data_IF_242286135435
#
_entry.id   IF_242286135435
#
_cell.length_a   1.000
_cell.length_b   1.000
_cell.length_c   1.000
_cell.angle_alpha   90.00
_cell.angle_beta   90.00
_cell.angle_gamma   90.00
#
_symmetry.space_group_name_H-M   'P 1'
#
loop_
_entity.id
_entity.type
_entity.pdbx_description
1 polymer ?
#
# COMPACT_ATOMS: atom_id res chain seq x y z
N UNK A 1 -18.82 -2.37 7.71
CA UNK A 1 -19.56 -1.74 8.16
C UNK A 1 -20.21 -0.18 7.62
N UNK A 2 -18.81 0.45 7.58
CA UNK A 2 -18.44 1.19 7.70
C UNK A 2 -18.72 2.25 6.04
N UNK A 3 -18.27 1.23 4.99
CA UNK A 3 -18.43 1.87 3.82
C UNK A 3 -19.50 1.55 3.15
N UNK A 4 -20.61 0.61 4.06
CA UNK A 4 -21.70 0.60 4.07
C UNK A 4 -22.67 2.20 4.65
N UNK A 5 -22.32 2.22 5.57
CA UNK A 5 -23.15 3.25 6.28
C UNK A 5 -22.62 4.63 5.66
N UNK A 6 -21.45 4.72 5.21
CA UNK A 6 -20.94 6.40 4.60
C UNK A 6 -21.19 6.51 3.15
N UNK A 7 -20.79 5.47 2.24
CA UNK A 7 -20.30 5.01 0.49
C UNK A 7 -21.94 4.56 0.49
N UNK A 8 -22.54 4.41 0.90
CA UNK A 8 -24.39 3.35 0.66
C UNK A 8 -23.86 2.28 -0.73
N UNK A 9 -23.03 1.79 -0.67
CA UNK A 9 -22.65 0.61 -0.93
C UNK A 9 -22.37 -0.69 -1.06
N UNK A 10 -22.87 -1.78 -1.43
CA UNK A 10 -23.55 -2.92 -0.96
C UNK A 10 -22.43 -3.45 -0.49
N UNK A 11 -21.19 -3.61 -0.87
CA UNK A 11 -20.11 -4.46 -0.56
C UNK A 11 -18.94 -3.75 -1.53
N UNK A 12 -17.90 -2.80 -0.22
CA UNK A 12 -16.77 -2.82 -0.68
C UNK A 12 -15.61 -3.62 -0.14
N UNK A 13 -14.99 -4.50 0.37
CA UNK A 13 -13.93 -4.49 0.65
C UNK A 13 -13.11 -3.53 0.31
N UNK A 14 -12.53 -2.60 1.16
CA UNK A 14 -11.40 -1.93 0.76
C UNK A 14 -9.96 -2.09 1.61
N UNK A 15 -8.81 -2.22 0.97
CA UNK A 15 -7.92 -2.66 1.23
C UNK A 15 -7.74 -1.91 2.86
N UNK A 16 -7.82 -0.58 2.65
CA UNK A 16 -7.77 0.13 3.44
C UNK A 16 -8.48 -0.14 5.07
N UNK A 17 -9.53 -0.38 4.60
CA UNK A 17 -10.63 -1.32 6.31
C UNK A 17 -10.26 -2.91 6.66
N UNK A 18 -9.58 -3.20 5.66
CA UNK A 18 -9.16 -4.51 5.90
C UNK A 18 -7.42 -4.29 6.81
N UNK A 19 -6.53 -3.38 6.12
CA UNK A 19 -5.57 -2.94 7.10
C UNK A 19 -6.00 -2.53 8.68
N UNK A 20 -6.78 -1.31 8.58
CA UNK A 20 -6.74 -0.80 9.86
C UNK A 20 -8.17 -1.60 10.57
N UNK A 21 -8.42 -2.40 10.19
CA UNK A 21 -8.84 -3.97 10.78
C UNK A 21 -7.93 -4.45 11.40
N UNK A 22 -7.24 -5.15 10.80
CA UNK A 22 -5.73 -5.90 11.19
C UNK A 22 -4.80 -5.13 12.10
N UNK A 23 -4.41 -3.94 12.06
CA UNK A 23 -3.94 -3.19 12.93
C UNK A 23 -4.48 -3.09 14.41
N UNK A 24 -6.02 -3.01 14.31
CA UNK A 24 -6.73 -2.97 15.70
C UNK A 24 -6.81 -4.69 16.54
N UNK A 25 -7.18 -5.63 15.14
CA UNK A 25 -7.67 -6.76 15.72
C UNK A 25 -6.06 -7.36 16.18
N UNK A 26 -5.17 -7.41 15.44
CA UNK A 26 -3.43 -8.18 16.13
C UNK A 26 -3.35 -8.27 17.10
N UNK A 27 -3.36 -6.90 17.72
CA UNK A 27 -2.89 -6.79 19.44
C UNK A 27 -3.60 -8.01 20.27
N UNK A 28 -4.49 -7.52 20.12
CA UNK A 28 -5.49 -9.04 20.73
C UNK A 28 -5.44 -10.60 20.50
N UNK A 29 -5.81 -10.54 19.58
CA UNK A 29 -4.85 -11.84 18.52
C UNK A 29 -4.10 -12.15 19.23
N UNK A 30 -2.98 -11.74 19.23
CA UNK A 30 -1.39 -11.89 19.98
C UNK A 30 -1.04 -12.31 21.20
N UNK A 31 -2.51 -11.05 21.85
CA UNK A 31 -2.76 -11.50 23.69
C UNK A 31 -3.48 -12.49 23.62
N UNK A 32 -4.18 -13.28 22.85
CA UNK A 32 -4.90 -14.07 23.15
C UNK A 32 -4.13 -15.27 23.35
N UNK A 33 -3.51 -15.68 21.93
CA UNK A 33 -2.60 -16.39 21.67
C UNK A 33 -1.43 -16.91 22.82
N UNK A 34 -1.20 -15.53 23.19
CA UNK A 34 0.10 -15.73 24.46
C UNK A 34 -0.79 -16.55 25.85
N UNK A 35 -1.90 -15.95 26.22
CA UNK A 35 -2.84 -16.53 27.43
C UNK A 35 -3.54 -17.88 26.79
N UNK A 36 -3.18 -18.68 25.98
CA UNK A 36 -3.95 -19.83 25.87
C UNK A 36 -2.62 -20.83 25.41
N UNK A 37 -1.94 -20.45 23.97
CA UNK A 37 -1.12 -21.24 23.21
C UNK A 37 0.46 -21.25 24.33
N UNK A 38 0.64 -20.16 24.45
CA UNK A 38 1.77 -19.97 25.22
C UNK A 38 1.97 -20.36 26.33
N UNK A 39 0.56 -20.13 27.52
CA UNK A 39 0.60 -20.97 28.65
C UNK A 39 0.68 -22.63 28.47
N UNK A 40 0.07 -23.25 27.12
CA UNK A 40 0.48 -24.57 27.01
C UNK A 40 1.64 -25.12 26.72
N UNK A 41 1.97 -24.35 25.44
CA UNK A 41 3.11 -24.65 25.48
C UNK A 41 4.68 -24.08 25.53
N UNK A 42 4.62 -23.39 26.67
CA UNK A 42 5.59 -22.46 27.44
C UNK A 42 6.81 -21.19 26.32
N UNK A 43 6.01 -20.74 25.62
CA UNK A 43 6.48 -19.39 24.42
C UNK A 43 5.60 -17.88 24.88
N UNK A 44 6.29 -17.22 24.87
CA UNK A 44 5.63 -15.62 24.87
C UNK A 44 6.03 -14.80 23.67
N UNK A 45 5.10 -14.32 22.54
CA UNK A 45 5.12 -13.72 21.70
C UNK A 45 4.97 -12.16 22.06
N UNK A 46 6.09 -11.25 21.89
CA UNK A 46 5.90 -9.95 22.27
C UNK A 46 5.10 -9.35 21.33
N UNK A 47 4.09 -8.42 22.00
CA UNK A 47 3.66 -7.61 20.94
C UNK A 47 3.94 -6.48 19.98
N UNK A 48 4.75 -5.82 20.65
CA UNK A 48 5.73 -4.79 19.52
C UNK A 48 6.32 -5.75 18.36
N UNK A 49 6.53 -6.86 18.70
CA UNK A 49 7.89 -7.50 17.86
C UNK A 49 6.75 -8.18 16.41
N UNK A 50 5.78 -8.60 17.32
CA UNK A 50 4.74 -9.24 16.41
C UNK A 50 4.50 -8.71 15.27
N UNK A 51 3.90 -7.05 15.67
CA UNK A 51 3.12 -5.80 15.26
C UNK A 51 4.89 -5.33 13.97
N UNK A 52 5.71 -5.54 14.54
CA UNK A 52 6.84 -4.97 13.79
C UNK A 52 7.28 -6.09 12.60
N UNK A 53 6.91 -7.30 12.92
CA UNK A 53 7.04 -8.46 11.55
C UNK A 53 6.03 -8.45 10.83
N UNK A 54 4.82 -8.49 11.39
CA UNK A 54 3.49 -8.17 10.21
C UNK A 54 4.02 -6.65 10.02
N UNK A 55 3.96 -5.45 10.44
CA UNK A 55 3.73 -4.08 9.50
C UNK A 55 5.41 -4.23 8.45
N UNK A 56 5.82 -5.13 8.34
CA UNK A 56 7.14 -5.24 7.78
C UNK A 56 6.65 -6.05 6.06
N UNK A 57 5.95 -6.93 7.01
CA UNK A 57 5.74 -8.18 6.03
C UNK A 57 4.53 -7.80 5.02
N UNK A 58 3.71 -6.29 6.05
CA UNK A 58 2.44 -6.22 5.08
C UNK A 58 3.47 -4.54 3.93
N UNK A 59 4.15 -4.19 4.22
CA UNK A 59 4.88 -2.83 3.53
C UNK A 59 5.85 -3.57 2.25
N UNK A 60 6.03 -4.99 2.47
CA UNK A 60 6.94 -5.59 1.00
C UNK A 60 5.64 -6.14 0.31
N UNK A 61 4.52 -6.51 1.44
CA UNK A 61 3.50 -7.00 0.38
C UNK A 61 2.47 -6.21 -0.60
N UNK A 62 2.49 -4.90 0.09
CA UNK A 62 1.62 -3.38 -0.35
C UNK A 62 3.18 -3.19 -2.00
N UNK A 63 4.28 -3.50 -1.89
CA UNK A 63 5.08 -2.99 -2.28
C UNK A 63 5.34 -3.84 -4.01
N UNK A 64 5.13 -5.63 -3.82
CA UNK A 64 4.72 -6.18 -4.81
C UNK A 64 3.47 -6.16 -5.28
N UNK A 65 2.10 -5.99 -4.88
CA UNK A 65 1.04 -5.58 -4.88
C UNK A 65 0.77 -4.13 -6.44
N UNK A 66 1.65 -3.48 -6.13
CA UNK A 66 1.91 -2.44 -6.91
C UNK A 66 2.29 -2.38 -8.47
N UNK A 67 3.27 -3.88 -8.12
CA UNK A 67 3.74 -4.48 -9.32
C UNK A 67 2.75 -5.33 -10.14
N UNK A 68 1.71 -5.61 -9.61
CA UNK A 68 0.36 -6.65 -10.41
C UNK A 68 -0.57 -4.82 -10.94
N UNK A 69 -0.86 -4.51 -9.88
CA UNK A 69 -1.47 -2.96 -10.23
C UNK A 69 -0.95 -2.82 -11.52
N UNK A 70 0.59 -2.38 -12.07
CA UNK A 70 1.13 -2.10 -13.34
C UNK A 70 0.53 -2.92 -14.64
N UNK A 71 0.86 -4.51 -13.62
CA UNK A 71 0.25 -5.40 -14.71
C UNK A 71 -1.03 -5.64 -15.31
N UNK A 72 -1.94 -4.82 -14.49
CA UNK A 72 -3.53 -4.30 -14.52
C UNK A 72 -3.98 -3.42 -15.11
N UNK A 73 -2.92 -1.97 -15.23
CA UNK A 73 -3.19 -0.98 -15.72
C UNK A 73 -4.25 -0.55 -14.84
N UNK A 74 -4.22 -0.81 -13.29
CA UNK A 74 -4.79 -0.08 -12.59
C UNK A 74 -4.14 0.86 -11.53
N UNK A 75 -4.88 1.64 -10.84
CA UNK A 75 -4.47 2.65 -9.95
C UNK A 75 -2.92 3.68 -10.43
N UNK A 76 -3.55 3.97 -11.48
CA UNK A 76 -2.25 4.79 -12.71
C UNK A 76 -2.29 6.23 -12.46
N UNK A 77 -1.28 6.74 -12.51
CA UNK A 77 -1.08 8.52 -12.57
C UNK A 77 -1.54 9.21 -13.35
N UNK A 78 -1.66 10.38 -13.34
CA UNK A 78 -2.12 11.58 -13.96
C UNK A 78 -1.28 11.35 -15.39
N UNK A 79 -2.07 11.46 -16.36
CA UNK A 79 -1.53 11.91 -17.92
C UNK A 79 -0.55 13.25 -17.54
N UNK A 80 0.62 13.04 -18.44
CA UNK A 80 1.31 13.91 -18.43
C UNK A 80 0.78 15.40 -19.60
N UNK A 81 -0.17 14.80 -20.06
CA UNK A 81 -0.84 16.01 -21.10
C UNK A 81 -1.60 16.96 -19.90
N UNK A 82 -1.90 16.04 -19.05
CA UNK A 82 -2.55 16.85 -17.43
C UNK A 82 -1.58 17.86 -16.27
N UNK A 83 -0.40 17.53 -16.96
CA UNK A 83 0.78 17.95 -15.76
C UNK A 83 1.08 19.30 -16.58
N UNK A 84 1.65 20.01 -15.45
CA UNK A 84 2.03 21.51 -15.88
C UNK A 84 3.93 21.32 -15.11
N UNK A 85 4.44 22.13 -15.56
CA UNK A 85 5.75 23.19 -15.06
C UNK A 85 6.76 21.39 -14.20
N UNK A 86 7.48 21.79 -13.76
CA UNK A 86 8.81 20.47 -13.40
C UNK A 86 8.27 19.07 -12.93
N UNK A 87 6.51 18.80 -12.53
CA UNK A 87 6.44 17.47 -12.97
C UNK A 87 6.47 17.04 -14.07
N UNK A 88 6.14 17.78 -14.99
CA UNK A 88 5.93 16.97 -16.66
C UNK A 88 7.37 16.82 -17.46
N UNK A 89 8.78 17.54 -16.74
CA UNK A 89 9.90 17.71 -17.34
C UNK A 89 10.47 16.63 -16.62
N UNK A 90 10.18 15.81 -15.64
CA UNK A 90 10.60 15.30 -14.86
C UNK A 90 10.43 14.01 -15.14
N UNK A 91 8.79 13.49 -15.63
CA UNK A 91 8.46 12.22 -15.88
C UNK A 91 8.46 12.19 -17.46
N UNK A 92 8.43 13.27 -18.23
CA UNK A 92 8.83 13.15 -19.38
C UNK A 92 10.17 11.81 -19.93
N UNK A 93 10.90 11.85 -19.33
CA UNK A 93 11.38 10.55 -19.39
C UNK A 93 11.41 9.83 -18.19
N UNK A 94 10.79 9.56 -17.26
CA UNK A 94 10.21 8.28 -16.51
C UNK A 94 8.77 7.98 -16.47
N UNK A 95 8.32 7.97 -17.43
CA UNK A 95 6.72 7.65 -17.72
C UNK A 95 6.43 5.73 -18.31
N UNK A 96 4.98 5.72 -18.01
CA UNK A 96 4.47 4.65 -18.81
C UNK A 96 3.59 4.81 -19.46
N UNK A 97 3.75 3.74 -20.49
CA UNK A 97 2.37 3.95 -21.99
C UNK A 97 1.40 2.79 -21.24
N UNK A 98 -0.05 2.53 -21.04
CA UNK A 98 -0.96 1.53 -21.05
C UNK A 98 -1.01 1.13 -22.78
N UNK A 99 -1.07 -0.12 -22.78
CA UNK A 99 -1.52 -1.25 -23.93
C UNK A 99 -2.13 -1.83 -23.74
N UNK A 100 -3.44 -2.13 -24.58
CA UNK A 100 -4.56 -3.17 -24.31
C UNK A 100 -5.43 -2.97 -24.35
N UNK A 101 -6.59 -3.57 -24.56
CA UNK A 101 -7.98 -3.23 -24.19
C UNK A 101 -8.97 -3.53 -23.13
N UNK A 102 -8.02 -4.82 -22.17
CA UNK A 102 -8.16 -5.43 -21.15
C UNK A 102 -7.64 -4.61 -20.06
N UNK A 103 -6.71 -3.82 -20.19
CA UNK A 103 -6.39 -2.83 -18.97
C UNK A 103 -7.33 -2.06 -18.65
N UNK A 104 -7.71 -1.36 -17.07
CA UNK A 104 -8.45 -1.00 -16.26
C UNK A 104 -8.67 0.64 -16.99
N UNK A 105 -7.29 1.08 -17.49
CA UNK A 105 -6.81 2.22 -17.74
C UNK A 105 -7.69 2.71 -19.40
N UNK A 106 -7.69 1.22 -19.94
CA UNK A 106 -8.38 1.61 -21.48
C UNK A 106 -10.13 1.58 -21.36
N UNK A 107 -10.79 0.77 -20.35
CA UNK A 107 -11.87 0.61 -20.56
C UNK A 107 -12.94 1.37 -19.49
N UNK A 108 -11.76 1.63 -18.41
CA UNK A 108 -12.60 2.44 -17.09
C UNK A 108 -12.65 3.98 -18.03
N UNK A 109 -11.43 4.50 -18.33
CA UNK A 109 -11.09 6.20 -18.84
C UNK A 109 -11.12 6.34 -19.84
N UNK A 110 -10.63 5.40 -21.21
CA UNK A 110 -10.16 5.50 -22.45
C UNK A 110 -8.93 6.08 -22.30
N UNK A 111 -7.58 5.88 -21.43
CA UNK A 111 -6.49 6.44 -21.40
C UNK A 111 -5.24 5.80 -22.15
N UNK A 112 -5.74 4.72 -22.78
CA UNK A 112 -5.34 3.58 -23.43
C UNK A 112 -3.80 4.44 -24.19
N UNK A 113 -2.71 4.65 -24.21
CA UNK A 113 -1.66 5.05 -25.39
C UNK A 113 -1.04 6.11 -25.03
N UNK A 114 -1.82 6.87 -23.84
CA UNK A 114 -0.86 8.56 -23.54
C UNK A 114 0.27 7.95 -22.36
N UNK A 115 0.86 8.68 -22.33
CA UNK A 115 1.88 8.58 -21.36
C UNK A 115 1.77 9.03 -20.14
N UNK A 116 1.78 8.68 -18.71
CA UNK A 116 1.18 8.71 -17.07
C UNK A 116 2.30 8.65 -16.74
N UNK A 117 1.83 8.99 -15.16
CA UNK A 117 2.95 9.29 -14.31
C UNK A 117 3.23 7.71 -13.68
N UNK A 118 4.01 7.15 -13.23
CA UNK A 118 4.18 5.91 -13.29
C UNK A 118 4.40 5.43 -11.65
N UNK A 119 3.45 6.18 -11.03
CA UNK A 119 2.99 6.22 -9.76
C UNK A 119 2.61 5.22 -8.93
N UNK A 120 2.77 3.72 -9.55
CA UNK A 120 2.82 2.12 -9.16
C UNK A 120 4.24 2.00 -8.80
N UNK A 121 5.06 2.23 -9.73
CA UNK A 121 6.52 1.86 -9.60
C UNK A 121 7.37 2.77 -8.76
N UNK A 122 7.01 4.04 -8.41
CA UNK A 122 7.66 5.07 -7.49
C UNK A 122 6.74 3.98 -6.05
N UNK A 123 5.61 4.11 -5.57
CA UNK A 123 4.85 3.49 -4.75
C UNK A 123 5.73 1.67 -4.24
N UNK A 124 5.72 1.19 -5.18
CA UNK A 124 6.66 -0.24 -5.51
C UNK A 124 7.99 -0.08 -4.50
N UNK A 125 8.80 1.03 -5.60
CA UNK A 125 10.29 1.27 -4.81
C UNK A 125 10.07 2.22 -3.21
N UNK A 126 9.71 2.87 -3.03
CA UNK A 126 8.90 3.48 -1.95
C UNK A 126 8.66 2.58 -0.64
N UNK A 127 8.21 1.74 -0.78
CA UNK A 127 7.66 0.62 -0.21
C UNK A 127 8.44 -0.34 0.08
N UNK A 128 9.26 -0.77 -0.88
CA UNK A 128 10.56 -1.63 -0.96
C UNK A 128 11.72 -1.08 0.07
N UNK A 129 11.93 0.16 -0.25
CA UNK A 129 13.09 1.13 0.79
C UNK A 129 12.51 0.92 1.79
N UNK A 130 11.31 1.58 2.26
CA UNK A 130 10.95 1.03 3.60
C UNK A 130 10.97 -0.06 4.56
N UNK A 131 10.43 -0.43 3.49
CA UNK A 131 10.19 -2.29 4.48
C UNK A 131 11.64 -3.15 4.55
N UNK A 132 12.99 -2.47 3.68
CA UNK A 132 13.83 -2.90 3.86
C UNK A 132 14.86 -2.14 5.18
N UNK A 133 14.61 -0.96 5.54
CA UNK A 133 15.37 -0.14 6.13
C UNK A 133 14.23 -0.98 7.47
N UNK A 134 13.38 -0.87 7.27
CA UNK A 134 12.42 -1.31 8.26
C UNK A 134 12.60 -2.93 9.24
N UNK A 135 13.23 -3.84 8.28
CA UNK A 135 13.93 -5.63 8.02
C UNK A 135 15.45 -4.94 9.18
N UNK A 136 15.73 -3.93 9.23
CA UNK A 136 17.57 -3.56 9.22
C UNK A 136 17.44 -3.05 10.81
N UNK A 137 16.34 -1.77 11.30
CA UNK A 137 15.99 -1.86 12.23
C UNK A 137 15.69 -2.86 13.48
N UNK A 138 14.89 -3.84 12.92
CA UNK A 138 14.22 -5.24 13.55
C UNK A 138 15.21 -5.79 14.00
N UNK A 139 15.97 -6.20 12.90
CA UNK A 139 17.62 -6.78 13.26
C UNK A 139 18.44 -6.75 14.09
N UNK A 140 18.53 -4.84 14.38
CA UNK A 140 18.92 -4.24 14.84
C UNK A 140 18.36 -4.20 16.80
N UNK A 141 17.28 -4.87 16.89
CA UNK A 141 16.55 -5.06 17.98
C UNK A 141 15.56 -3.74 18.29
N UNK A 142 15.48 -2.87 17.09
CA UNK A 142 14.52 -1.70 17.60
C UNK A 142 13.24 -2.29 16.49
N UNK A 143 12.36 -3.07 16.97
CA UNK A 143 11.38 -3.41 16.93
C UNK A 143 10.08 -2.09 16.76
N UNK A 144 10.02 -1.39 18.01
CA UNK A 144 9.08 -0.64 17.93
C UNK A 144 9.60 0.73 16.75
N UNK A 145 10.91 0.96 16.77
CA UNK A 145 11.35 2.18 15.87
C UNK A 145 10.64 1.64 14.47
N UNK A 146 11.15 -0.20 14.06
CA UNK A 146 10.58 -0.50 12.42
C UNK A 146 9.05 -0.65 12.32
N UNK A 147 7.93 -0.48 13.63
CA UNK A 147 7.23 -0.94 13.34
C UNK A 147 6.43 0.60 13.28
N UNK A 148 6.87 1.43 13.34
CA UNK A 148 6.66 3.46 13.58
C UNK A 148 7.15 3.84 12.10
N UNK A 149 8.13 3.65 11.38
CA UNK A 149 8.93 3.81 10.30
C UNK A 149 8.31 3.38 9.28
N UNK A 150 7.65 1.83 9.19
CA UNK A 150 7.00 1.27 8.39
C UNK A 150 5.64 1.85 7.72
N UNK A 151 4.82 2.12 9.27
CA UNK A 151 3.41 2.24 8.98
C UNK A 151 3.53 4.02 9.01
N UNK A 152 4.18 4.98 9.14
CA UNK A 152 4.53 6.33 9.35
C UNK A 152 5.08 6.82 7.21
N UNK A 153 5.88 5.79 7.10
CA UNK A 153 6.23 6.13 5.26
C UNK A 153 4.99 5.30 4.61
N UNK A 154 4.75 4.26 4.69
CA UNK A 154 3.42 4.32 3.79
C UNK A 154 2.12 4.65 4.88
N UNK A 155 1.58 5.49 5.28
CA UNK A 155 0.82 6.31 4.97
C UNK A 155 0.82 7.51 4.90
N UNK A 156 2.31 8.24 4.96
CA UNK A 156 2.47 9.63 4.54
C UNK A 156 2.05 9.59 2.93
N UNK A 157 2.79 8.18 2.35
CA UNK A 157 2.88 8.50 1.39
C UNK A 157 1.68 7.82 0.40
N UNK A 158 0.90 6.99 1.20
CA UNK A 158 -0.70 7.19 0.64
C UNK A 158 -1.36 8.34 0.32
N UNK A 159 -1.33 9.19 1.60
CA UNK A 159 -1.87 10.59 1.78
C UNK A 159 -0.76 11.02 -0.02
N UNK A 160 0.69 11.13 -0.02
CA UNK A 160 0.91 11.91 -1.06
C UNK A 160 0.78 11.30 -2.69
N UNK A 161 0.56 10.22 -2.33
CA UNK A 161 0.54 9.84 -3.88
C UNK A 161 -1.29 9.94 -4.29
N UNK A 162 -2.00 10.02 -3.56
CA UNK A 162 -3.53 10.13 -4.39
C UNK A 162 -3.42 11.88 -4.62
N UNK A 163 -2.68 12.61 -5.01
CA UNK A 163 -2.19 13.97 -5.83
C UNK A 163 -2.03 13.49 -6.94
N UNK A 164 -0.80 12.21 -6.91
CA UNK A 164 -0.66 11.84 -8.77
C UNK A 164 -1.44 10.84 -9.35
N UNK A 165 -2.66 10.64 -8.66
CA UNK A 165 -3.16 9.42 -9.22
C UNK A 165 -4.36 10.41 -10.35
N UNK A 166 -4.81 9.55 -10.86
CA UNK A 166 -6.41 9.63 -11.44
C UNK A 166 -6.88 9.01 -11.71
N UNK A 167 -6.94 7.64 -11.39
CA UNK A 167 -7.55 6.49 -11.88
C UNK A 167 -9.37 6.24 -10.89
N UNK A 168 -10.15 6.20 -12.08
CA UNK A 168 -11.42 6.40 -11.40
C UNK A 168 -11.71 5.14 -10.60
N UNK A 169 -12.39 5.77 -9.18
CA UNK A 169 -12.73 5.06 -8.29
C UNK A 169 -14.25 4.44 -8.21
N UNK A 170 -15.00 4.99 -8.68
CA UNK A 170 -16.32 4.88 -9.64
C UNK A 170 -17.33 5.40 -7.83
N UNK A 171 -18.83 6.09 -8.58
CA UNK A 171 -19.22 6.45 -7.98
C UNK A 171 -20.53 5.67 -7.50
#
# INVERSE_FOLDING_TARGET
IVARIVEKKKATLTIGGAVFAGVVTAPWIIMLVNATLGTAFNFHLPVAVMMACLSIGYTFGESLGRLACLSFGCCYGKPLSQCTGHARKLFEHFNVVFTGETKKVAYASGLAGEKMIPIQIITAVIYAISGLVGTLLFLRGFAGIALVETLVVTQVWRVVSEFFRADFRGE
#
